data_IF_624478140997
#
_entry.id   IF_624478140997
#
_cell.length_a   1.000
_cell.length_b   1.000
_cell.length_c   1.000
_cell.angle_alpha   90.00
_cell.angle_beta   90.00
_cell.angle_gamma   90.00
#
_symmetry.space_group_name_H-M   'P 1'
#
loop_
_entity.id
_entity.type
_entity.pdbx_description
1 polymer ?
#
# COMPACT_ATOMS: atom_id res chain seq x y z
N UNK A 1 -22.13 -0.34 8.92
CA UNK A 1 -22.54 0.04 7.57
C UNK A 1 -21.35 0.82 7.12
N UNK A 2 -20.72 -0.42 6.80
CA UNK A 2 -19.20 -0.10 6.34
C UNK A 2 -18.35 -0.43 4.86
N UNK A 3 -19.31 -0.85 4.29
CA UNK A 3 -18.73 -0.70 2.52
C UNK A 3 -19.39 0.87 2.09
N UNK A 4 -20.77 0.79 2.41
CA UNK A 4 -21.69 2.06 1.83
C UNK A 4 -21.06 3.35 2.87
N UNK A 5 -20.00 3.89 3.04
CA UNK A 5 -19.87 4.68 3.82
C UNK A 5 -20.69 6.21 3.48
N UNK A 6 -20.95 7.15 4.57
CA UNK A 6 -20.88 9.10 4.18
C UNK A 6 -20.97 9.45 3.68
N UNK A 7 -19.13 9.35 3.40
CA UNK A 7 -18.42 10.22 2.53
C UNK A 7 -18.50 9.74 0.82
N UNK A 8 -18.78 8.48 0.83
CA UNK A 8 -18.97 7.67 -0.52
C UNK A 8 -20.26 8.09 -0.93
N UNK A 9 -21.49 8.20 -0.09
CA UNK A 9 -22.98 8.30 -0.38
C UNK A 9 -22.92 9.99 -0.91
N UNK A 10 -22.40 10.74 -0.34
CA UNK A 10 -22.08 12.19 -0.16
C UNK A 10 -21.64 12.83 -1.92
N UNK A 11 -20.48 11.74 -2.49
CA UNK A 11 -20.24 12.18 -3.61
C UNK A 11 -20.81 11.42 -5.13
N UNK A 12 -21.19 10.51 -4.59
CA UNK A 12 -22.34 9.31 -5.48
C UNK A 12 -23.43 9.53 -5.42
N UNK A 13 -24.31 10.80 -6.12
CA UNK A 13 -25.51 10.69 -5.99
C UNK A 13 -26.58 10.12 -6.59
N UNK A 14 -26.68 9.58 -7.81
CA UNK A 14 -27.00 8.49 -8.59
C UNK A 14 -26.80 7.01 -8.00
N UNK A 15 -27.98 6.59 -7.80
CA UNK A 15 -27.81 5.29 -7.15
C UNK A 15 -28.74 4.23 -7.68
N UNK A 16 -28.27 2.74 -7.97
CA UNK A 16 -28.94 1.48 -8.64
C UNK A 16 -29.00 0.66 -7.54
N UNK A 17 -30.17 0.06 -7.07
CA UNK A 17 -30.05 -1.18 -6.26
C UNK A 17 -31.44 -2.21 -6.46
N UNK A 18 -30.28 -3.33 -7.13
CA UNK A 18 -30.98 -4.71 -7.06
C UNK A 18 -31.66 -5.01 -6.09
N UNK A 19 -32.13 -5.99 -6.11
CA UNK A 19 -32.99 -7.08 -5.14
C UNK A 19 -32.00 -7.37 -3.91
N UNK A 20 -32.15 -6.98 -2.55
CA UNK A 20 -31.42 -6.88 -1.60
C UNK A 20 -32.05 -7.80 -0.35
N UNK A 21 -31.29 -8.16 -0.04
CA UNK A 21 -31.88 -9.12 1.76
C UNK A 21 -32.40 -8.68 2.20
N UNK A 22 -32.16 -7.13 2.91
CA UNK A 22 -33.50 -6.65 3.97
C UNK A 22 -33.58 -4.85 3.53
N UNK A 23 -34.66 -4.47 4.36
CA UNK A 23 -34.72 -2.95 4.38
C UNK A 23 -33.56 -2.34 4.77
N UNK A 24 -32.42 -2.61 6.01
CA UNK A 24 -31.79 -1.82 6.27
C UNK A 24 -30.25 -2.04 4.96
N UNK A 25 -30.18 -2.98 4.11
CA UNK A 25 -29.46 -3.00 3.02
C UNK A 25 -29.92 -1.64 1.87
N UNK A 26 -31.61 -1.87 1.39
CA UNK A 26 -31.96 -1.17 1.03
C UNK A 26 -31.94 0.71 0.81
N UNK A 27 -31.76 0.76 2.35
CA UNK A 27 -31.56 2.53 3.35
C UNK A 27 -29.90 2.71 3.22
N UNK A 28 -29.06 1.34 3.28
CA UNK A 28 -27.98 1.68 2.96
C UNK A 28 -27.37 2.01 1.89
N UNK A 29 -27.70 1.74 0.11
CA UNK A 29 -27.85 2.10 -0.76
C UNK A 29 -28.32 2.89 -0.88
N UNK A 30 -29.91 3.26 -0.59
CA UNK A 30 -30.61 4.03 -1.59
C UNK A 30 -30.99 5.18 -0.39
N UNK A 31 -30.83 5.10 0.49
CA UNK A 31 -31.57 6.56 1.57
C UNK A 31 -32.96 5.77 1.78
N UNK A 32 -33.54 5.15 0.95
CA UNK A 32 -35.06 4.35 1.31
C UNK A 32 -35.18 3.02 1.39
N UNK A 33 -35.97 2.52 1.89
CA UNK A 33 -36.81 1.25 1.93
C UNK A 33 -37.45 0.74 0.39
N UNK A 34 -37.37 -0.48 -0.35
CA UNK A 34 -38.15 -0.58 -1.04
C UNK A 34 -37.55 -1.89 -1.87
N UNK A 35 -35.91 -1.60 -2.00
CA UNK A 35 -35.47 -2.55 -2.65
C UNK A 35 -35.12 -4.04 -2.22
N UNK A 36 -35.76 -4.38 -1.16
CA UNK A 36 -35.89 -5.24 -0.15
C UNK A 36 -37.25 -6.04 -0.99
N UNK A 37 -37.61 -5.57 -1.18
CA UNK A 37 -39.02 -5.95 -2.25
C UNK A 37 -39.07 -6.68 -3.90
N UNK A 38 -38.07 -6.10 -3.84
CA UNK A 38 -37.48 -6.43 -5.70
C UNK A 38 -37.82 -8.05 -5.89
N UNK A 39 -38.40 -8.10 -7.02
CA UNK A 39 -38.37 -9.58 -7.10
C UNK A 39 -36.82 -10.23 -7.96
N UNK A 40 -36.17 -9.41 -8.32
CA UNK A 40 -34.75 -10.20 -8.67
C UNK A 40 -34.61 -9.88 -10.51
N UNK A 41 -33.91 -11.13 -11.15
CA UNK A 41 -33.40 -11.02 -12.49
C UNK A 41 -33.54 -9.98 -12.91
N UNK A 42 -32.91 -8.82 -12.51
CA UNK A 42 -32.52 -7.76 -13.37
C UNK A 42 -33.67 -6.19 -12.73
N UNK A 43 -34.57 -6.99 -11.85
CA UNK A 43 -35.82 -6.11 -11.25
C UNK A 43 -34.93 -5.11 -10.56
N UNK A 44 -35.33 -4.03 -10.56
CA UNK A 44 -34.08 -2.86 -9.81
C UNK A 44 -35.17 -1.54 -9.37
N UNK A 45 -34.45 -0.37 -8.49
CA UNK A 45 -35.10 0.66 -8.13
C UNK A 45 -33.64 1.42 -8.50
N UNK A 46 -34.10 2.52 -9.33
CA UNK A 46 -32.72 3.70 -9.95
C UNK A 46 -33.08 4.63 -9.11
N UNK A 47 -32.04 5.50 -8.26
CA UNK A 47 -32.92 6.81 -8.01
C UNK A 47 -31.61 7.80 -8.39
N UNK A 48 -32.29 9.07 -9.45
CA UNK A 48 -31.07 9.88 -10.07
C UNK A 48 -30.78 11.13 -9.40
N UNK A 49 -29.92 11.11 -9.28
CA UNK A 49 -29.15 12.43 -8.69
C UNK A 49 -30.75 14.18 -8.66
N UNK A 50 -31.55 13.67 -9.34
CA UNK A 50 -32.24 14.80 -9.23
C UNK A 50 -33.75 14.53 -8.71
N UNK A 51 -34.39 13.64 -8.29
CA UNK A 51 -35.44 13.20 -8.16
C UNK A 51 -34.85 12.55 -6.62
N UNK A 52 -36.43 12.85 -5.93
CA UNK A 52 -36.04 12.87 -4.89
C UNK A 52 -37.15 10.81 -4.35
N UNK A 53 -37.46 10.27 -5.41
CA UNK A 53 -37.48 9.15 -5.40
C UNK A 53 -37.40 8.20 -6.24
N UNK A 54 -36.92 6.86 -6.18
CA UNK A 54 -36.37 6.07 -6.82
C UNK A 54 -37.07 5.24 -8.00
N UNK A 55 -37.32 5.27 -9.38
CA UNK A 55 -38.17 4.87 -10.15
C UNK A 55 -37.58 2.89 -10.21
N UNK A 56 -39.01 2.53 -10.20
CA UNK A 56 -38.70 0.89 -11.27
C UNK A 56 -38.37 0.49 -11.91
N UNK A 57 -37.39 -0.02 -12.35
CA UNK A 57 -37.20 -0.30 -13.48
C UNK A 57 -36.68 -1.93 -13.69
N UNK A 58 -36.86 -2.41 -15.03
CA UNK A 58 -36.51 -3.66 -15.44
C UNK A 58 -35.51 -3.82 -16.13
N UNK A 59 -34.32 -4.38 -15.52
CA UNK A 59 -33.26 -4.48 -16.76
C UNK A 59 -32.95 -5.41 -17.24
N UNK A 60 -32.54 -4.79 -18.81
CA UNK A 60 -32.31 -5.25 -19.91
C UNK A 60 -31.24 -7.23 -19.62
N UNK A 61 -31.66 -8.30 -19.88
CA UNK A 61 -30.47 -9.31 -19.10
C UNK A 61 -29.82 -9.46 -21.02
N UNK A 62 -28.58 -9.65 -21.08
CA UNK A 62 -27.66 -9.69 -21.70
C UNK A 62 -26.68 -11.10 -21.40
N UNK A 63 -27.01 -11.77 -22.57
CA UNK A 63 -25.61 -13.07 -22.45
C UNK A 63 -24.00 -12.81 -22.30
N UNK A 64 -23.50 -13.65 -21.65
CA UNK A 64 -22.36 -13.61 -22.32
C UNK A 64 -21.89 -13.75 -23.73
N UNK A 65 -22.65 -14.73 -24.38
CA UNK A 65 -22.23 -14.82 -26.15
C UNK A 65 -22.62 -13.52 -26.77
N UNK A 66 -23.85 -12.05 -26.21
CA UNK A 66 -24.09 -11.27 -26.84
C UNK A 66 -22.58 -10.17 -26.43
N UNK A 67 -21.91 -10.49 -25.15
CA UNK A 67 -21.15 -9.73 -24.89
C UNK A 67 -19.82 -10.32 -25.24
N UNK A 68 -19.42 -11.18 -25.23
CA UNK A 68 -18.18 -11.82 -26.43
C UNK A 68 -18.50 -11.03 -28.07
N UNK A 69 -19.45 -11.00 -28.26
CA UNK A 69 -19.45 -10.48 -29.80
C UNK A 69 -19.46 -9.37 -29.70
N UNK A 70 -19.92 -8.43 -29.02
CA UNK A 70 -19.50 -6.89 -29.05
C UNK A 70 -18.21 -6.42 -28.55
N UNK A 71 -17.59 -7.39 -27.81
CA UNK A 71 -16.07 -7.09 -27.30
C UNK A 71 -14.94 -7.67 -28.69
N UNK A 72 -15.73 -8.63 -29.28
CA UNK A 72 -14.83 -8.86 -30.40
C UNK A 72 -14.58 -8.12 -31.88
N UNK A 73 -16.31 -7.50 -31.86
CA UNK A 73 -16.19 -6.44 -32.84
C UNK A 73 -15.75 -5.43 -32.40
N UNK A 74 -15.38 -4.87 -31.36
CA UNK A 74 -13.95 -3.89 -31.18
C UNK A 74 -13.15 -4.16 -31.08
N UNK A 75 -12.34 -5.45 -30.52
CA UNK A 75 -10.83 -5.70 -30.89
C UNK A 75 -10.76 -5.67 -32.14
N UNK A 76 -11.76 -6.66 -32.87
CA UNK A 76 -11.44 -6.00 -35.02
C UNK A 76 -10.73 -4.82 -35.31
N UNK A 77 -11.77 -3.62 -34.30
CA UNK A 77 -11.27 -2.24 -35.30
C UNK A 77 -9.99 -1.54 -34.63
N UNK A 78 -9.69 -1.69 -33.56
CA UNK A 78 -8.42 -1.12 -32.87
C UNK A 78 -7.99 -2.13 -32.26
N UNK A 79 -6.87 -1.87 -31.77
CA UNK A 79 -5.51 -2.69 -30.33
C UNK A 79 -6.04 -1.37 -29.43
N UNK A 80 -6.01 -1.89 -28.31
CA UNK A 80 -6.26 -0.47 -27.41
C UNK A 80 -5.24 -0.29 -26.98
N UNK A 81 -5.10 1.22 -27.03
CA UNK A 81 -3.75 2.44 -26.33
C UNK A 81 -3.99 2.73 -24.93
N UNK A 82 -3.74 1.59 -24.05
CA UNK A 82 -3.33 2.27 -22.45
C UNK A 82 -2.58 3.87 -22.16
N UNK A 83 -3.30 4.53 -22.19
CA UNK A 83 -2.18 5.77 -21.76
C UNK A 83 -1.43 5.63 -20.31
N UNK A 84 -2.55 5.08 -19.12
CA UNK A 84 -1.61 4.37 -17.83
C UNK A 84 -1.32 3.37 -17.63
N UNK A 85 -0.21 3.35 -17.64
CA UNK A 85 0.02 1.74 -16.87
C UNK A 85 -0.01 1.81 -15.42
N UNK A 86 -1.28 0.89 -14.75
CA UNK A 86 -1.81 1.15 -13.10
C UNK A 86 -0.73 0.80 -12.68
N UNK A 87 0.53 -0.12 -13.10
CA UNK A 87 1.63 -0.49 -12.09
C UNK A 87 2.71 0.58 -11.82
N UNK A 88 2.27 1.69 -13.22
CA UNK A 88 4.15 2.83 -13.07
C UNK A 88 3.15 3.48 -12.08
N UNK A 89 2.04 3.78 -11.66
CA UNK A 89 1.64 4.91 -10.38
C UNK A 89 2.26 5.09 -9.48
N UNK A 90 2.23 3.02 -8.99
CA UNK A 90 2.32 2.80 -7.39
C UNK A 90 4.04 2.50 -7.44
N UNK A 91 4.30 2.05 -8.66
CA UNK A 91 5.92 2.50 -8.64
C UNK A 91 6.80 3.44 -8.38
N UNK A 92 6.29 4.90 -9.13
CA UNK A 92 6.64 5.73 -9.15
C UNK A 92 6.54 6.40 -7.94
N UNK A 93 5.32 5.84 -6.97
CA UNK A 93 4.90 6.91 -5.93
C UNK A 93 5.93 6.05 -4.57
N UNK A 94 6.20 5.00 -4.49
CA UNK A 94 7.30 3.99 -3.80
C UNK A 94 9.02 4.48 -4.35
N UNK A 95 9.03 4.84 -5.78
CA UNK A 95 10.66 4.98 -5.71
C UNK A 95 10.94 6.75 -5.73
N UNK A 96 9.91 7.76 -5.47
CA UNK A 96 9.60 8.72 -4.76
C UNK A 96 9.86 8.94 -3.54
N UNK A 97 9.14 8.14 -2.99
CA UNK A 97 9.10 7.91 -1.16
C UNK A 97 10.93 7.73 -0.81
N UNK A 98 10.93 6.26 -1.92
CA UNK A 98 12.27 5.86 -1.26
C UNK A 98 13.56 7.29 -1.79
N UNK A 99 13.16 7.74 -2.60
CA UNK A 99 14.28 8.51 -3.06
C UNK A 99 14.12 9.69 -1.69
N UNK A 100 13.36 10.16 -1.37
CA UNK A 100 12.79 11.13 -0.59
C UNK A 100 13.72 10.40 1.31
N UNK A 101 13.55 9.02 1.04
CA UNK A 101 13.95 8.04 2.57
C UNK A 101 15.66 8.55 2.03
N UNK A 102 16.33 8.16 1.06
CA UNK A 102 17.63 8.14 0.60
C UNK A 102 18.52 9.75 1.55
N UNK A 103 17.72 10.72 1.16
CA UNK A 103 18.36 11.92 1.14
C UNK A 103 17.45 12.90 2.86
N UNK A 104 17.77 11.90 3.42
CA UNK A 104 17.16 12.56 4.92
C UNK A 104 18.46 13.22 5.85
N UNK A 105 18.86 14.41 5.84
CA UNK A 105 20.07 14.72 6.60
C UNK A 105 20.22 14.28 7.91
N UNK A 106 19.62 13.68 8.50
CA UNK A 106 19.74 12.80 9.57
C UNK A 106 19.71 11.30 9.51
N UNK A 107 19.74 11.02 8.19
CA UNK A 107 19.99 9.68 8.09
C UNK A 107 21.90 8.87 8.36
N UNK A 108 22.50 9.90 8.07
CA UNK A 108 23.75 8.96 8.65
C UNK A 108 24.07 8.87 10.17
N UNK A 109 23.71 10.25 10.98
CA UNK A 109 23.83 10.36 11.79
C UNK A 109 23.04 9.51 12.80
N UNK A 110 21.83 9.01 12.46
CA UNK A 110 21.51 8.14 13.01
C UNK A 110 21.59 6.91 13.05
N UNK A 111 21.99 6.44 11.66
CA UNK A 111 22.75 4.95 12.06
C UNK A 111 23.75 5.00 12.41
N UNK A 112 24.87 5.98 12.87
CA UNK A 112 25.84 5.76 13.22
C UNK A 112 24.90 5.71 14.54
N UNK A 113 24.45 6.41 15.26
CA UNK A 113 24.23 6.49 16.63
C UNK A 113 23.46 5.35 16.94
N UNK A 114 22.47 4.94 16.27
CA UNK A 114 21.69 3.64 16.88
C UNK A 114 22.88 2.24 16.62
N UNK A 115 23.88 1.88 15.95
CA UNK A 115 24.87 0.88 15.60
C UNK A 115 25.49 1.02 17.06
N UNK A 116 26.26 2.28 17.66
CA UNK A 116 27.23 2.32 18.62
C UNK A 116 26.54 2.05 19.62
N UNK A 117 24.92 2.49 19.90
CA UNK A 117 23.94 2.01 20.67
C UNK A 117 23.15 0.26 21.07
N UNK A 118 23.50 0.13 20.02
CA UNK A 118 22.93 -1.65 20.19
C UNK A 118 21.92 -1.94 20.07
N UNK A 119 20.44 -1.05 20.08
CA UNK A 119 19.08 -0.52 20.38
C UNK A 119 18.34 0.60 19.48
N UNK A 120 17.47 0.21 19.09
CA UNK A 120 16.61 1.23 18.44
C UNK A 120 15.13 1.73 18.52
N UNK A 121 14.53 2.66 19.02
CA UNK A 121 13.18 3.07 19.07
C UNK A 121 12.47 4.17 18.67
N UNK A 122 11.57 4.45 17.90
CA UNK A 122 11.14 5.27 17.59
C UNK A 122 11.15 6.78 19.09
N UNK A 123 10.48 6.38 19.56
CA UNK A 123 11.10 7.41 21.18
C UNK A 123 12.49 7.73 21.42
N UNK A 124 13.17 6.77 21.29
CA UNK A 124 15.07 7.18 21.24
C UNK A 124 15.31 7.98 20.47
N UNK A 125 14.82 7.87 18.61
CA UNK A 125 15.39 8.82 17.79
C UNK A 125 14.73 10.18 18.34
N UNK A 126 13.40 10.37 18.73
CA UNK A 126 12.58 11.71 18.49
C UNK A 126 13.17 12.40 19.65
N UNK A 127 13.97 11.81 20.55
CA UNK A 127 14.70 12.61 21.88
C UNK A 127 16.21 12.64 21.44
N UNK A 128 16.43 11.81 20.75
CA UNK A 128 17.91 12.58 20.27
C UNK A 128 18.33 13.00 19.55
N UNK A 129 17.20 13.28 18.16
CA UNK A 129 17.52 14.25 17.14
C UNK A 129 16.22 15.60 16.73
N UNK A 130 15.40 15.15 18.23
CA UNK A 130 14.64 16.28 18.47
C UNK A 130 13.30 16.37 16.86
N UNK A 131 12.92 15.37 16.68
CA UNK A 131 12.13 14.87 15.49
C UNK A 131 10.74 14.55 15.69
N UNK A 132 9.97 14.36 14.83
CA UNK A 132 8.60 14.21 15.20
C UNK A 132 8.23 12.62 15.03
N UNK A 133 7.57 12.43 15.50
CA UNK A 133 7.11 10.76 15.64
C UNK A 133 6.98 9.90 14.05
N UNK A 134 6.55 10.28 13.15
CA UNK A 134 6.49 10.07 11.42
C UNK A 134 8.15 10.21 11.23
N UNK A 135 8.16 11.20 11.34
CA UNK A 135 10.12 11.18 10.96
C UNK A 135 11.35 10.03 11.58
N UNK A 136 11.21 9.88 12.91
CA UNK A 136 11.64 9.14 13.98
C UNK A 136 10.96 7.66 13.41
N UNK A 137 10.13 7.22 12.72
CA UNK A 137 9.34 6.04 12.18
C UNK A 137 9.87 5.41 11.01
N UNK A 138 10.13 6.28 10.32
CA UNK A 138 10.42 6.40 8.58
C UNK A 138 11.67 6.23 9.27
N UNK A 139 12.76 7.06 9.67
CA UNK A 139 14.21 6.61 9.75
C UNK A 139 14.83 4.89 10.21
N UNK A 140 13.60 4.55 10.83
CA UNK A 140 13.97 3.34 11.72
C UNK A 140 13.57 2.54 10.17
N UNK A 141 12.19 2.45 9.98
CA UNK A 141 11.71 1.23 8.90
C UNK A 141 13.01 1.35 7.89
N UNK A 142 13.48 2.64 7.42
CA UNK A 142 14.64 2.65 6.71
C UNK A 142 15.71 1.98 7.23
N UNK A 143 16.04 1.64 8.11
CA UNK A 143 17.13 1.42 8.81
C UNK A 143 17.10 -0.29 9.00
N UNK A 144 15.88 -0.74 9.17
CA UNK A 144 15.53 -2.20 8.75
C UNK A 144 15.20 -2.75 7.55
N UNK A 145 15.02 -1.75 6.42
CA UNK A 145 15.06 -1.82 4.79
C UNK A 145 16.94 -2.14 4.12
N UNK A 146 17.64 -1.24 5.09
CA UNK A 146 19.13 -1.66 4.63
C UNK A 146 19.45 -2.70 5.87
N UNK A 147 19.06 -3.50 6.74
CA UNK A 147 19.91 -4.25 7.37
C UNK A 147 20.45 -3.99 8.85
N UNK A 148 20.24 -2.71 9.28
CA UNK A 148 20.65 -1.78 10.37
C UNK A 148 20.46 -2.35 11.72
N UNK A 149 19.05 -2.60 11.40
CA UNK A 149 17.95 -3.01 12.64
C UNK A 149 16.64 -4.04 12.34
N UNK A 150 16.77 -5.15 13.40
CA UNK A 150 15.61 -6.30 12.81
C UNK A 150 14.16 -5.97 12.88
N UNK A 151 13.76 -6.26 12.43
CA UNK A 151 12.01 -6.66 12.53
C UNK A 151 11.55 -5.79 13.33
N UNK A 152 10.47 -5.82 13.38
CA UNK A 152 9.60 -4.67 14.41
C UNK A 152 9.16 -6.01 15.52
N UNK A 153 9.71 -6.66 16.11
CA UNK A 153 8.40 -7.03 17.40
C UNK A 153 8.07 -6.57 18.65
N UNK A 154 6.95 -5.91 18.56
CA UNK A 154 6.11 -5.95 19.28
C UNK A 154 6.56 -4.13 19.95
N UNK A 155 6.29 -3.84 21.38
CA UNK A 155 6.74 -2.79 21.98
C UNK A 155 8.15 -2.39 22.18
N UNK A 156 8.98 -3.57 21.90
CA UNK A 156 10.49 -3.72 22.51
C UNK A 156 11.00 -2.72 21.22
N UNK A 157 12.43 -2.27 21.71
CA UNK A 157 13.45 -1.65 20.90
C UNK A 157 13.76 -2.84 19.74
N UNK A 158 13.66 -2.50 18.69
CA UNK A 158 14.54 -3.14 17.46
C UNK A 158 15.55 -3.47 18.02
N UNK A 159 16.41 -4.80 17.55
CA UNK A 159 17.82 -5.37 17.95
C UNK A 159 18.50 -4.28 16.36
N UNK A 160 19.63 -4.00 17.16
CA UNK A 160 21.00 -3.73 16.05
C UNK A 160 21.32 -4.65 15.66
N UNK A 161 21.70 -5.05 13.85
CA UNK A 161 21.93 -6.26 13.55
C UNK A 161 23.38 -6.00 12.66
N UNK A 162 24.25 -4.45 12.74
CA UNK A 162 25.28 -4.40 12.22
C UNK A 162 26.31 -3.93 12.82
N UNK A 163 27.48 -4.11 12.91
CA UNK A 163 28.59 -3.51 13.20
C UNK A 163 28.86 -2.05 13.08
N UNK A 164 29.50 -1.16 14.03
CA UNK A 164 29.87 0.12 13.40
C UNK A 164 30.46 0.06 12.04
N UNK A 165 31.81 -0.89 11.70
CA UNK A 165 32.59 -0.92 10.72
C UNK A 165 31.50 -1.13 9.18
N UNK A 166 30.51 -2.24 9.33
CA UNK A 166 29.98 -2.67 8.28
C UNK A 166 28.63 -1.14 8.28
N UNK A 167 28.52 -0.42 9.17
CA UNK A 167 27.84 0.61 9.02
C UNK A 167 28.53 1.82 8.21
N UNK A 168 29.86 1.99 8.69
CA UNK A 168 30.77 2.88 7.61
C UNK A 168 30.48 2.72 6.13
N UNK A 169 30.85 1.30 6.42
CA UNK A 169 30.51 0.82 4.57
C UNK A 169 29.65 0.97 4.12
N UNK A 170 28.51 0.82 4.37
CA UNK A 170 27.09 1.17 4.19
C UNK A 170 26.34 2.71 4.11
N UNK A 171 27.58 3.46 4.75
CA UNK A 171 27.61 5.11 4.56
C UNK A 171 28.28 5.48 3.65
N UNK A 172 29.17 4.78 2.60
CA UNK A 172 30.09 4.87 1.66
C UNK A 172 31.28 5.73 2.27
N UNK A 173 31.54 5.05 3.58
CA UNK A 173 33.17 5.04 3.49
C UNK A 173 33.96 3.97 2.91
N UNK A 174 34.71 3.86 1.93
CA UNK A 174 35.46 3.34 1.59
C UNK A 174 36.84 2.76 2.47
N UNK A 175 37.05 4.53 3.00
CA UNK A 175 38.35 3.72 3.71
C UNK A 175 38.21 2.77 4.89
N UNK A 176 37.34 2.00 5.10
CA UNK A 176 36.48 0.67 6.20
C UNK A 176 36.27 -0.21 5.22
N UNK A 177 36.94 -0.84 3.95
CA UNK A 177 36.72 -2.00 3.23
C UNK A 177 38.02 -2.81 3.60
N UNK A 178 37.61 -3.25 4.39
CA UNK A 178 38.99 -4.21 4.92
C UNK A 178 39.50 -5.42 3.79
N UNK A 179 40.76 -5.40 2.98
CA UNK A 179 40.65 -5.92 1.93
C UNK A 179 40.33 -7.52 2.89
N UNK A 180 39.77 -8.15 1.97
CA UNK A 180 39.53 -9.71 2.18
C UNK A 180 40.86 -10.14 1.93
N UNK A 181 41.69 -10.52 2.87
CA UNK A 181 43.11 -11.38 3.35
C UNK A 181 42.47 -12.97 2.42
N UNK A 182 43.24 -13.36 1.57
CA UNK A 182 43.52 -14.43 1.29
C UNK A 182 43.28 -15.64 2.12
N UNK A 183 42.98 -16.86 1.70
CA UNK A 183 42.87 -17.80 3.01
C UNK A 183 44.00 -18.61 3.37
N UNK A 184 44.03 -18.48 5.01
CA UNK A 184 45.15 -19.52 5.15
C UNK A 184 44.61 -20.53 4.94
N UNK A 185 45.22 -21.27 3.67
CA UNK A 185 45.36 -23.15 4.11
C UNK A 185 45.57 -23.41 5.00
N UNK A 186 45.31 -24.38 5.47
CA UNK A 186 44.56 -25.77 6.39
C UNK A 186 46.05 -26.47 6.27
N UNK A 187 46.82 -26.77 7.05
CA UNK A 187 48.31 -27.54 6.58
C UNK A 187 47.84 -29.13 7.25
N UNK A 188 47.34 -30.30 6.56
CA UNK A 188 48.10 -31.55 6.60
C UNK A 188 46.77 -32.21 7.70
N UNK A 189 46.33 -32.71 7.23
CA UNK A 189 45.53 -34.28 7.55
C UNK A 189 45.33 -34.91 6.02
N UNK A 190 46.57 -36.00 6.63
CA UNK A 190 47.00 -37.33 5.92
C UNK A 190 48.10 -37.85 6.52
N UNK A 191 47.94 -38.64 7.94
CA UNK A 191 48.54 -39.86 8.30
C UNK A 191 47.53 -40.37 9.23
#
# INVERSE_FOLDING_TARGET
VDVITGTIKNNISSRIAFAVSSQIDSRTILDQAGADKLVGKGDMLFLPIDATKAVRVQGCYVSESEIEKVCDHWRAQEKPHYVLSPVQIVIEDREAEMREQEDDPLWEQSVRWVVERGEASTSMLQRKFSIGFQRASRLLDMMEERGVVGQRDGPRPRQVLMDVVRAEVLLGNEAYMTPIGEGSGDPDVEQ
#
